data_IF_040330217775
#
_entry.id   IF_040330217775
#
_cell.length_a   1.000
_cell.length_b   1.000
_cell.length_c   1.000
_cell.angle_alpha   90.00
_cell.angle_beta   90.00
_cell.angle_gamma   90.00
#
_symmetry.space_group_name_H-M   'P 1'
#
loop_
_entity.id
_entity.type
_entity.pdbx_description
1 polymer ?
#
# COMPACT_ATOMS: atom_id res chain seq x y z
N UNK A 1 25.18 -28.91 14.43
CA UNK A 1 25.64 -29.90 13.97
C UNK A 1 25.88 -29.23 12.32
N UNK A 2 27.35 -29.14 12.25
CA UNK A 2 28.42 -30.15 11.44
C UNK A 2 27.64 -29.39 9.75
N UNK A 3 28.37 -28.62 9.05
CA UNK A 3 29.74 -29.10 8.30
C UNK A 3 29.31 -29.47 7.25
N UNK A 4 30.17 -28.81 6.40
CA UNK A 4 30.19 -29.62 5.13
C UNK A 4 30.50 -28.60 3.73
N UNK A 5 31.70 -28.80 3.14
CA UNK A 5 32.19 -28.18 1.73
C UNK A 5 31.64 -29.13 0.63
N UNK A 6 31.29 -29.45 0.09
CA UNK A 6 30.85 -29.66 -1.13
C UNK A 6 31.19 -29.45 -2.37
N UNK A 7 32.72 -29.72 -2.75
CA UNK A 7 33.35 -29.37 -4.15
C UNK A 7 32.58 -30.37 -4.95
N UNK A 8 31.88 -29.86 -6.38
CA UNK A 8 30.79 -30.60 -6.95
C UNK A 8 30.91 -30.11 -8.41
N UNK A 9 31.85 -30.36 -9.95
CA UNK A 9 31.74 -30.29 -11.22
C UNK A 9 30.65 -31.05 -11.63
N UNK A 10 29.59 -30.38 -12.46
CA UNK A 10 28.63 -31.40 -12.45
C UNK A 10 27.45 -30.68 -13.27
N UNK A 11 27.24 -30.38 -14.50
CA UNK A 11 26.02 -30.41 -15.68
C UNK A 11 25.02 -29.08 -15.23
N UNK A 12 24.89 -28.11 -15.67
CA UNK A 12 23.85 -27.24 -15.94
C UNK A 12 22.87 -26.93 -15.05
N UNK A 13 22.55 -27.46 -13.57
CA UNK A 13 22.08 -27.50 -12.67
C UNK A 13 22.69 -26.34 -11.85
N UNK A 14 24.14 -26.68 -11.57
CA UNK A 14 24.85 -25.42 -10.66
C UNK A 14 25.23 -24.06 -10.81
N UNK A 15 24.34 -23.58 -12.18
CA UNK A 15 24.15 -22.31 -11.95
C UNK A 15 22.56 -21.90 -11.29
N UNK A 16 22.45 -21.53 -10.13
CA UNK A 16 21.42 -21.37 -9.78
C UNK A 16 20.25 -20.35 -10.51
N UNK A 17 19.28 -20.66 -10.72
CA UNK A 17 18.76 -20.04 -11.57
C UNK A 17 18.57 -18.40 -11.81
N UNK A 18 19.39 -17.93 -12.94
CA UNK A 18 19.34 -16.48 -13.08
C UNK A 18 17.90 -15.53 -12.56
N UNK A 19 17.11 -16.02 -12.80
CA UNK A 19 16.06 -15.51 -12.20
C UNK A 19 16.14 -15.01 -10.52
N UNK A 20 16.85 -15.65 -10.08
CA UNK A 20 17.06 -15.11 -8.47
C UNK A 20 17.90 -13.95 -8.19
N UNK A 21 19.01 -14.29 -9.29
CA UNK A 21 19.75 -13.15 -9.56
C UNK A 21 19.25 -11.63 -9.93
N UNK A 22 18.35 -11.39 -10.65
CA UNK A 22 17.47 -10.63 -11.07
C UNK A 22 16.87 -10.04 -10.46
N UNK A 23 16.80 -8.32 -10.05
CA UNK A 23 16.14 -7.63 -9.19
C UNK A 23 14.95 -6.56 -9.76
N UNK A 24 13.69 -6.66 -9.91
CA UNK A 24 13.11 -6.13 -10.49
C UNK A 24 11.88 -5.28 -9.34
N UNK A 25 11.74 -4.01 -9.69
CA UNK A 25 10.79 -2.85 -9.04
C UNK A 25 9.29 -3.77 -8.14
N UNK A 26 8.47 -4.74 -9.24
CA UNK A 26 7.56 -5.39 -8.91
C UNK A 26 7.81 -6.53 -8.12
N UNK A 27 8.86 -7.32 -7.78
CA UNK A 27 9.46 -8.22 -7.87
C UNK A 27 9.51 -9.34 -8.79
N UNK A 28 10.13 -10.28 -8.62
CA UNK A 28 10.10 -11.86 -9.70
C UNK A 28 9.16 -12.78 -9.78
N UNK A 29 9.51 -13.66 -10.48
CA UNK A 29 8.42 -14.92 -10.58
C UNK A 29 8.09 -15.88 -9.16
N UNK A 30 7.03 -15.83 -8.89
CA UNK A 30 6.53 -16.56 -7.89
C UNK A 30 6.62 -15.50 -6.55
N UNK A 31 6.78 -14.47 -6.37
CA UNK A 31 7.11 -13.55 -5.51
C UNK A 31 6.36 -14.04 -4.35
N UNK A 32 6.58 -14.36 -3.13
CA UNK A 32 6.17 -15.18 -1.78
C UNK A 32 7.43 -14.70 -0.74
N UNK A 33 7.30 -13.30 -0.20
CA UNK A 33 8.45 -12.80 0.60
C UNK A 33 8.04 -13.22 1.90
N UNK A 34 9.23 -13.90 2.87
CA UNK A 34 8.29 -14.06 4.19
C UNK A 34 8.16 -13.37 5.32
N UNK A 35 7.93 -11.53 4.98
CA UNK A 35 7.65 -10.68 5.43
C UNK A 35 6.29 -10.09 5.10
N UNK A 36 5.52 -10.79 4.08
CA UNK A 36 5.02 -9.74 3.34
C UNK A 36 3.66 -9.38 3.99
N UNK A 37 3.43 -9.82 5.11
CA UNK A 37 2.43 -9.04 6.15
C UNK A 37 2.96 -7.88 6.49
N UNK A 38 3.97 -8.19 7.38
CA UNK A 38 4.02 -6.87 8.09
C UNK A 38 5.15 -5.58 7.09
N UNK A 39 5.34 -5.79 5.42
CA UNK A 39 6.12 -4.99 4.23
C UNK A 39 4.34 -4.53 3.93
N UNK A 40 3.28 -4.99 3.50
CA UNK A 40 2.07 -4.47 3.51
C UNK A 40 1.29 -3.87 4.66
N UNK A 41 1.66 -4.57 5.91
CA UNK A 41 1.15 -3.59 7.16
C UNK A 41 1.52 -1.73 7.21
N UNK A 42 3.25 -2.10 7.11
CA UNK A 42 4.09 -0.43 6.77
C UNK A 42 3.36 0.22 5.73
N UNK A 43 3.66 -0.47 4.60
CA UNK A 43 2.97 0.72 3.56
C UNK A 43 1.34 0.92 3.89
N UNK A 44 0.87 -0.08 4.33
CA UNK A 44 -0.71 1.04 4.85
C UNK A 44 -0.73 1.90 5.71
N UNK A 45 0.16 1.70 6.74
CA UNK A 45 0.39 2.74 7.90
C UNK A 45 0.86 3.90 7.01
N UNK A 46 1.96 3.57 6.22
CA UNK A 46 2.04 5.28 5.48
C UNK A 46 1.41 5.93 4.55
N UNK A 47 -0.08 4.88 4.38
CA UNK A 47 -0.77 5.58 3.08
C UNK A 47 -1.77 6.08 4.40
N UNK A 48 -2.48 5.56 5.46
CA UNK A 48 -3.49 6.25 6.15
C UNK A 48 -2.65 7.82 6.82
N UNK A 49 -1.18 7.64 7.32
CA UNK A 49 -0.71 8.81 7.48
C UNK A 49 -0.52 9.94 6.77
N UNK A 50 -1.01 9.46 5.34
CA UNK A 50 -1.26 10.52 4.82
C UNK A 50 -2.23 11.06 4.42
N UNK A 51 -3.11 10.00 3.98
CA UNK A 51 -4.38 10.25 2.75
C UNK A 51 -5.50 10.87 4.45
N UNK A 52 -5.36 10.72 6.00
CA UNK A 52 -6.22 11.20 6.87
C UNK A 52 -5.84 12.58 7.43
N UNK A 53 -4.58 13.37 7.46
CA UNK A 53 -4.93 14.66 7.32
C UNK A 53 -4.88 15.04 5.80
N UNK A 54 -4.79 14.25 4.74
CA UNK A 54 -5.25 15.20 3.99
C UNK A 54 -6.76 15.13 3.62
N UNK A 55 -7.51 14.41 4.12
CA UNK A 55 -8.77 13.69 3.84
C UNK A 55 -9.48 15.30 4.79
N UNK A 56 -8.94 15.35 6.26
CA UNK A 56 -9.12 16.47 6.84
C UNK A 56 -9.02 17.98 6.22
N UNK A 57 -8.15 18.28 6.03
CA UNK A 57 -8.02 19.53 5.21
C UNK A 57 -8.74 19.42 4.13
N UNK A 58 -8.78 18.32 3.35
CA UNK A 58 -10.01 18.87 2.63
C UNK A 58 -11.18 18.93 2.31
N UNK A 59 -11.79 17.95 3.51
CA UNK A 59 -13.10 18.59 4.18
C UNK A 59 -13.09 20.05 5.15
N UNK A 60 -12.31 20.81 5.06
CA UNK A 60 -12.28 21.86 6.00
C UNK A 60 -12.34 22.58 4.25
N UNK A 61 -11.82 22.76 3.65
CA UNK A 61 -11.43 23.54 2.34
C UNK A 61 -12.63 23.19 1.42
N UNK A 62 -13.66 22.22 1.48
CA UNK A 62 -14.76 22.10 0.67
C UNK A 62 -15.90 22.98 1.21
N UNK A 63 -15.71 24.20 0.04
CA UNK A 63 -17.30 24.97 -0.04
C UNK A 63 -18.33 24.37 -1.42
N UNK A 64 -19.80 24.81 -0.35
CA UNK A 64 -20.41 24.42 -1.56
C UNK A 64 -21.39 25.90 -1.76
N UNK A 65 -21.92 26.69 -2.69
CA UNK A 65 -22.27 27.61 -3.04
C UNK A 65 -23.70 27.76 -2.66
N UNK A 66 -24.53 26.44 -3.42
CA UNK A 66 -25.59 25.89 -3.54
C UNK A 66 -25.85 24.72 -2.56
N UNK A 67 -27.36 24.66 -1.88
CA UNK A 67 -27.39 23.72 -0.91
C UNK A 67 -27.76 22.21 -2.26
N UNK A 68 -27.70 21.04 -2.02
CA UNK A 68 -27.58 19.88 -2.46
C UNK A 68 -29.49 19.92 -2.39
N UNK A 69 -30.03 19.79 -3.65
CA UNK A 69 -31.48 18.90 -3.94
C UNK A 69 -31.80 17.49 -3.51
N UNK A 70 -30.68 17.13 -3.27
CA UNK A 70 -30.35 15.69 -2.42
C UNK A 70 -29.53 14.88 -1.80
N UNK A 71 -29.73 14.05 -1.22
CA UNK A 71 -28.64 13.60 0.31
C UNK A 71 -27.40 13.59 -0.56
N UNK A 72 -26.20 13.58 -0.62
CA UNK A 72 -25.07 13.30 -1.13
C UNK A 72 -23.89 13.06 0.05
N UNK A 73 -23.66 12.32 -0.17
CA UNK A 73 -22.69 11.30 1.27
C UNK A 73 -21.51 12.26 1.81
N UNK A 74 -20.80 13.60 0.54
CA UNK A 74 -20.02 14.26 1.13
C UNK A 74 -20.30 15.68 1.96
N UNK A 75 -21.85 15.77 1.93
CA UNK A 75 -22.53 16.04 3.08
C UNK A 75 -22.36 15.81 4.55
N UNK A 76 -21.53 14.59 4.85
CA UNK A 76 -21.54 14.16 6.05
C UNK A 76 -20.10 15.22 6.73
N UNK A 77 -19.11 15.89 5.68
CA UNK A 77 -18.24 16.47 5.41
C UNK A 77 -17.91 17.36 5.37
N UNK A 78 -18.90 18.15 4.39
CA UNK A 78 -18.97 19.78 4.21
C UNK A 78 -19.32 20.40 5.13
N UNK A 79 -18.69 21.19 5.98
CA UNK A 79 -18.96 21.96 7.49
C UNK A 79 -19.93 23.13 6.53
N UNK A 80 -19.90 23.86 5.58
CA UNK A 80 -19.98 24.33 4.54
C UNK A 80 -21.45 25.27 5.27
N UNK A 81 -22.23 23.61 4.90
CA UNK A 81 -23.78 24.06 5.67
C UNK A 81 -23.91 24.00 7.10
N UNK A 82 -24.18 24.49 7.99
CA UNK A 82 -23.98 24.15 9.33
C UNK A 82 -25.08 23.61 10.05
N UNK A 83 -24.83 22.95 11.37
CA UNK A 83 -25.91 21.97 12.10
C UNK A 83 -27.11 22.35 11.40
N UNK A 84 -27.74 21.14 10.63
CA UNK A 84 -28.67 21.04 9.82
C UNK A 84 -29.74 20.19 11.13
N UNK A 85 -30.59 20.46 11.77
CA UNK A 85 -31.52 20.14 12.52
C UNK A 85 -32.45 20.18 11.39
N UNK A 86 -31.92 18.58 11.54
CA UNK A 86 -33.29 17.59 11.21
C UNK A 86 -34.16 17.08 11.78
#
# INVERSE_FOLDING_TARGET
MGGGADHGHGGEASHGDFRSKVWTMSGGPNCRPKHWKRNTAIAMAGIFLICIPIAMKSAELEQRPHQPVRPIPSQLWCKNFGNKDY
#
